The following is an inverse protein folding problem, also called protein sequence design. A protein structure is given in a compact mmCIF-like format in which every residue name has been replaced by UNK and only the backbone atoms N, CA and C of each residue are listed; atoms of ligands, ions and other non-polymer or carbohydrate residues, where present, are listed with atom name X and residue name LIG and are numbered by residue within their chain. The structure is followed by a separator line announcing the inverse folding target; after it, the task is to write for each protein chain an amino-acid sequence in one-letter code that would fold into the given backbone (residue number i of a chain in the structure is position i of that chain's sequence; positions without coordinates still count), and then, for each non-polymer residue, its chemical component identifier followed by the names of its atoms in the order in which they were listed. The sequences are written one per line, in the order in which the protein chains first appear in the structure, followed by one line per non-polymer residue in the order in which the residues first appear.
data_IF_084944753567
#
_entry.id   IF_084944753567
#
_cell.length_a   1.000
_cell.length_b   1.000
_cell.length_c   1.000
_cell.angle_alpha   90.00
_cell.angle_beta   90.00
_cell.angle_gamma   90.00
#
_symmetry.space_group_name_H-M   'P 1'
#
loop_
_entity.id
_entity.type
_entity.pdbx_description
1 polymer ?
#
# COMPACT_ATOMS: atom_id res chain seq x y z
N UNK A 1 -37.49 -41.92 -52.84
CA UNK A 1 -37.98 -40.92 -53.92
C UNK A 1 -38.39 -39.86 -53.07
N UNK A 2 -37.77 -39.02 -52.23
CA UNK A 2 -37.84 -37.78 -52.38
C UNK A 2 -37.39 -36.99 -51.41
N UNK A 3 -36.41 -35.81 -52.30
CA UNK A 3 -35.62 -34.74 -52.02
C UNK A 3 -36.27 -33.63 -51.04
N UNK A 4 -35.88 -33.18 -49.75
CA UNK A 4 -35.84 -31.76 -49.53
C UNK A 4 -35.07 -31.38 -48.94
N UNK A 5 -34.26 -30.60 -49.92
CA UNK A 5 -33.72 -29.16 -49.99
C UNK A 5 -34.02 -27.75 -48.98
N UNK A 6 -33.65 -27.86 -48.15
CA UNK A 6 -33.71 -26.60 -46.82
C UNK A 6 -32.97 -26.23 -46.49
N UNK A 7 -32.39 -24.73 -46.41
CA UNK A 7 -31.58 -23.66 -46.88
C UNK A 7 -31.69 -23.25 -44.97
N UNK A 8 -29.88 -22.94 -44.70
CA UNK A 8 -29.57 -22.14 -44.14
C UNK A 8 -30.16 -20.93 -43.80
N UNK A 9 -30.47 -20.49 -42.23
CA UNK A 9 -30.67 -19.47 -41.37
C UNK A 9 -29.61 -19.80 -40.58
N UNK A 10 -28.30 -19.83 -40.53
CA UNK A 10 -27.68 -19.33 -38.89
C UNK A 10 -27.73 -17.68 -38.51
N UNK A 11 -28.55 -17.78 -37.52
CA UNK A 11 -28.82 -16.39 -36.62
C UNK A 11 -27.46 -16.51 -35.42
N UNK A 12 -26.39 -16.41 -36.00
CA UNK A 12 -25.95 -15.75 -34.62
C UNK A 12 -26.00 -13.97 -34.30
N UNK A 13 -26.76 -14.22 -33.44
CA UNK A 13 -26.86 -13.53 -32.50
C UNK A 13 -25.49 -13.22 -31.37
N UNK A 14 -25.11 -12.35 -32.15
CA UNK A 14 -23.48 -11.35 -31.83
C UNK A 14 -24.65 -10.67 -30.48
N UNK A 15 -24.74 -11.07 -29.50
CA UNK A 15 -24.87 -10.32 -28.47
C UNK A 15 -23.65 -9.70 -27.77
N UNK A 16 -23.94 -7.98 -28.50
CA UNK A 16 -22.74 -7.35 -27.37
C UNK A 16 -23.71 -7.56 -26.12
N UNK A 17 -22.80 -8.53 -25.20
CA UNK A 17 -22.85 -8.18 -23.37
C UNK A 17 -22.03 -6.59 -23.61
N UNK A 18 -23.22 -5.74 -23.75
CA UNK A 18 -23.27 -4.78 -23.01
C UNK A 18 -22.30 -5.05 -21.74
N UNK A 19 -20.74 -4.26 -21.55
CA UNK A 19 -19.98 -4.37 -20.74
C UNK A 19 -20.66 -3.48 -19.62
N UNK A 20 -21.68 -4.27 -18.79
CA UNK A 20 -22.15 -3.12 -18.02
C UNK A 20 -21.35 -2.07 -17.06
N UNK A 21 -21.20 -0.99 -17.51
CA UNK A 21 -20.03 0.36 -16.82
C UNK A 21 -20.27 0.17 -15.24
N UNK A 22 -18.75 -0.45 -15.18
CA UNK A 22 -19.20 -0.95 -13.44
C UNK A 22 -19.46 0.42 -12.53
N UNK A 23 -20.12 0.49 -11.62
CA UNK A 23 -20.48 1.36 -10.81
C UNK A 23 -20.03 1.91 -10.00
N UNK A 24 -20.21 3.60 -9.90
CA UNK A 24 -19.07 4.27 -8.95
C UNK A 24 -19.50 4.13 -7.53
N UNK A 25 -18.60 4.08 -6.53
CA UNK A 25 -18.61 3.86 -5.13
C UNK A 25 -19.53 4.95 -4.90
N UNK A 26 -20.62 4.13 -4.09
CA UNK A 26 -21.53 6.04 -3.21
C UNK A 26 -20.05 6.65 -2.18
N UNK A 27 -20.92 7.48 -1.72
CA UNK A 27 -20.03 8.34 -0.51
C UNK A 27 -20.01 7.39 0.86
N UNK A 28 -21.36 6.59 1.00
CA UNK A 28 -21.91 5.86 2.04
C UNK A 28 -20.73 4.84 2.22
N UNK A 29 -20.22 4.34 1.17
CA UNK A 29 -19.80 2.90 1.07
C UNK A 29 -18.21 2.98 1.24
N UNK A 30 -17.21 4.04 0.99
CA UNK A 30 -16.60 4.56 1.16
C UNK A 30 -16.31 5.17 2.64
N UNK A 31 -16.89 5.58 3.47
CA UNK A 31 -17.51 6.20 4.39
C UNK A 31 -17.11 4.49 5.65
N UNK A 32 -18.16 3.92 5.30
CA UNK A 32 -18.05 2.45 5.70
C UNK A 32 -16.77 1.65 5.54
N UNK A 33 -16.09 1.93 4.21
CA UNK A 33 -14.87 1.13 4.50
C UNK A 33 -14.13 1.81 4.85
N UNK A 34 -13.81 2.97 5.21
CA UNK A 34 -12.99 3.71 6.27
C UNK A 34 -13.03 3.44 7.97
N UNK A 35 -14.46 3.47 7.59
CA UNK A 35 -14.50 2.79 9.15
C UNK A 35 -14.56 1.30 10.03
N UNK A 36 -14.68 0.42 9.12
CA UNK A 36 -14.08 -1.40 8.65
C UNK A 36 -12.84 -1.11 8.91
N UNK A 37 -11.84 -0.32 8.59
CA UNK A 37 -10.53 -0.57 8.64
C UNK A 37 -9.95 0.08 9.74
N UNK A 38 -10.35 0.90 10.52
CA UNK A 38 -10.30 1.81 11.65
C UNK A 38 -9.86 3.23 11.43
N UNK A 39 -9.67 3.69 10.02
CA UNK A 39 -9.43 5.21 9.77
C UNK A 39 -9.30 5.62 11.09
N UNK A 40 -10.51 6.13 11.93
CA UNK A 40 -11.00 6.55 12.98
C UNK A 40 -10.10 6.76 14.07
N UNK A 41 -10.09 5.07 14.33
CA UNK A 41 -8.74 4.92 15.56
C UNK A 41 -7.17 5.33 15.25
N UNK A 42 -6.71 4.91 13.74
CA UNK A 42 -5.75 5.52 13.73
C UNK A 42 -5.49 7.03 13.53
N UNK A 43 -6.49 7.68 13.08
CA UNK A 43 -5.98 9.31 12.92
C UNK A 43 -6.62 9.22 14.64
N UNK A 44 -6.83 9.10 15.61
CA UNK A 44 -6.76 9.27 16.88
C UNK A 44 -5.56 9.15 17.82
N UNK A 45 -4.62 8.29 17.40
CA UNK A 45 -3.58 7.49 17.80
C UNK A 45 -2.74 8.74 17.21
N UNK A 46 -2.61 8.58 16.19
CA UNK A 46 -1.51 10.17 15.75
C UNK A 46 -1.46 11.19 16.24
N UNK A 47 -2.80 11.59 16.23
CA UNK A 47 -3.34 13.26 17.07
C UNK A 47 -2.38 12.89 18.40
N UNK A 48 -2.97 11.81 19.19
CA UNK A 48 -2.48 11.73 20.68
C UNK A 48 -1.12 11.98 20.70
N UNK A 49 -0.35 11.33 19.56
CA UNK A 49 1.33 10.98 19.45
C UNK A 49 1.74 12.83 18.97
N UNK A 50 1.17 13.26 18.33
CA UNK A 50 1.55 14.19 17.95
C UNK A 50 1.33 15.80 19.09
N UNK A 51 -0.12 15.32 19.64
CA UNK A 51 -0.41 16.37 21.12
C UNK A 51 0.66 16.35 21.70
N UNK A 52 1.36 15.22 22.31
CA UNK A 52 2.46 15.38 22.96
C UNK A 52 3.72 16.01 22.30
N UNK A 53 4.06 15.99 21.16
CA UNK A 53 4.79 16.75 20.85
C UNK A 53 4.82 18.25 20.88
N UNK A 54 3.06 18.60 20.65
CA UNK A 54 3.10 20.26 20.23
C UNK A 54 2.92 20.61 22.02
N UNK A 55 2.34 19.87 22.64
CA UNK A 55 2.30 20.40 24.00
C UNK A 55 4.07 21.02 24.67
N UNK A 56 4.68 19.69 24.43
CA UNK A 56 6.25 20.60 24.91
C UNK A 56 7.02 21.51 24.16
N UNK A 57 6.17 21.46 22.53
CA UNK A 57 6.50 22.56 21.71
C UNK A 57 6.16 24.10 21.99
N UNK A 58 5.05 24.10 22.17
CA UNK A 58 4.18 24.82 22.81
C UNK A 58 3.21 25.28 24.20
N UNK A 59 4.16 25.33 25.37
CA UNK A 59 3.55 25.22 26.55
C UNK A 59 2.68 25.87 26.69
N UNK A 60 2.56 27.19 26.21
CA UNK A 60 1.31 28.29 26.45
C UNK A 60 -0.33 27.33 25.73
N UNK A 61 -0.03 26.42 25.18
CA UNK A 61 -1.16 26.03 24.16
C UNK A 61 -2.04 25.00 25.34
N UNK A 62 -3.05 25.16 25.75
CA UNK A 62 -3.68 24.00 27.23
C UNK A 62 -3.57 22.49 26.14
N UNK A 63 -3.46 21.36 26.38
CA UNK A 63 -2.79 20.18 26.14
C UNK A 63 -4.54 19.71 25.17
N UNK A 64 -5.28 20.06 26.00
CA UNK A 64 -6.99 19.72 25.32
C UNK A 64 -7.01 20.12 23.77
N UNK A 65 -6.70 21.32 23.82
CA UNK A 65 -6.56 22.11 22.18
C UNK A 65 -6.09 20.94 21.26
N UNK A 66 -4.73 20.29 21.84
CA UNK A 66 -4.05 19.41 21.33
C UNK A 66 -4.59 18.18 21.25
N UNK A 67 -5.15 17.77 22.19
CA UNK A 67 -6.30 16.27 22.40
C UNK A 67 -7.88 16.80 21.40
N UNK A 68 -8.21 17.64 21.36
CA UNK A 68 -9.44 18.09 20.31
C UNK A 68 -8.81 18.79 19.12
N UNK A 69 -7.52 18.35 18.37
CA UNK A 69 -7.24 18.74 16.74
C UNK A 69 -7.63 18.24 15.93
N UNK A 70 -7.69 16.85 16.35
CA UNK A 70 -8.53 15.71 15.71
C UNK A 70 -9.39 15.29 15.96
N UNK A 71 -10.43 15.92 16.00
CA UNK A 71 -12.00 15.14 16.41
C UNK A 71 -12.71 14.71 15.15
N UNK A 72 -13.86 14.43 15.86
CA UNK A 72 -14.73 13.85 14.82
C UNK A 72 -15.11 14.48 13.59
N UNK A 73 -15.49 15.56 13.77
CA UNK A 73 -15.73 16.56 12.43
C UNK A 73 -14.39 16.48 11.57
N UNK A 74 -13.03 16.76 11.95
CA UNK A 74 -11.92 16.97 11.40
C UNK A 74 -11.80 15.64 10.42
N UNK A 75 -12.18 14.69 11.19
CA UNK A 75 -11.98 12.69 11.03
C UNK A 75 -12.97 13.21 9.64
N UNK A 76 -14.28 13.43 9.97
CA UNK A 76 -15.21 13.42 8.78
C UNK A 76 -14.90 14.19 7.78
N UNK A 77 -14.21 15.48 7.61
CA UNK A 77 -13.39 16.08 6.57
C UNK A 77 -12.98 16.02 5.86
N UNK A 78 -12.14 14.87 6.97
CA UNK A 78 -10.79 13.82 6.01
C UNK A 78 -11.07 12.58 4.86
N UNK A 79 -11.97 11.99 5.76
CA UNK A 79 -12.56 11.00 4.88
C UNK A 79 -13.97 11.47 4.19
N UNK A 80 -14.23 12.81 3.81
CA UNK A 80 -15.34 13.28 2.81
C UNK A 80 -14.09 13.99 1.45
N UNK A 81 -12.84 13.94 1.67
CA UNK A 81 -11.81 14.54 0.94
C UNK A 81 -11.74 13.39 0.41
N UNK A 82 -11.13 12.07 0.96
CA UNK A 82 -10.95 10.79 0.24
C UNK A 82 -12.02 10.21 -1.13
N UNK A 83 -13.14 10.50 -0.55
CA UNK A 83 -14.31 9.99 -1.89
C UNK A 83 -13.72 10.20 -2.86
N UNK A 84 -13.55 10.90 -3.51
CA UNK A 84 -13.42 10.86 -4.73
C UNK A 84 -11.99 10.37 -5.57
N UNK A 85 -11.08 10.28 -4.55
CA UNK A 85 -10.42 9.37 -4.58
C UNK A 85 -10.51 7.84 -4.99
N UNK A 86 -11.20 7.41 -4.02
CA UNK A 86 -11.61 5.61 -3.86
C UNK A 86 -12.53 5.58 -5.01
N UNK A 87 -13.65 6.95 -5.36
CA UNK A 87 -14.66 6.73 -6.68
C UNK A 87 -13.72 6.55 -7.84
N UNK A 88 -12.68 7.35 -7.97
CA UNK A 88 -11.39 7.08 -9.26
C UNK A 88 -11.13 6.00 -9.32
N UNK A 89 -10.32 5.10 -8.45
CA UNK A 89 -9.87 3.95 -8.53
C UNK A 89 -10.37 2.58 -8.03
N UNK A 90 -11.88 2.48 -7.36
CA UNK A 90 -12.74 1.14 -7.66
C UNK A 90 -13.51 1.66 -7.99
N UNK A 91 -14.46 0.27 -8.10
CA UNK A 91 -15.96 -0.06 -8.37
C UNK A 91 -16.40 -0.15 -7.35
N UNK A 92 -17.99 0.33 -7.25
CA UNK A 92 -18.52 -0.19 -6.06
C UNK A 92 -19.05 -1.45 -5.58
N UNK A 93 -18.79 -2.60 -6.37
CA UNK A 93 -18.33 -3.96 -6.36
C UNK A 93 -17.19 -4.09 -5.79
N UNK A 94 -16.11 -3.60 -6.14
CA UNK A 94 -14.52 -3.16 -5.37
C UNK A 94 -15.06 -3.21 -3.75
N UNK A 95 -15.67 -1.60 -3.46
CA UNK A 95 -15.66 -1.59 -2.25
C UNK A 95 -17.01 -2.68 -1.72
N UNK A 96 -17.60 -3.01 -1.82
CA UNK A 96 -18.42 -4.01 -1.24
C UNK A 96 -17.73 -5.08 -1.12
N UNK A 97 -16.73 -5.57 -1.60
CA UNK A 97 -15.90 -6.81 -1.72
C UNK A 97 -15.46 -6.21 -0.37
N UNK A 98 -14.09 -5.46 -0.34
CA UNK A 98 -13.82 -5.02 0.31
C UNK A 98 -13.97 -4.77 1.58
N UNK A 99 -15.39 -4.23 1.76
CA UNK A 99 -16.80 -4.29 3.31
C UNK A 99 -16.53 -5.47 3.80
N UNK A 100 -16.77 -6.56 2.95
CA UNK A 100 -17.36 -8.02 3.29
C UNK A 100 -15.56 -8.51 3.86
N UNK A 101 -14.57 -8.48 3.40
CA UNK A 101 -13.52 -9.07 3.67
C UNK A 101 -12.85 -8.50 4.91
N UNK A 102 -12.68 -6.76 4.91
CA UNK A 102 -11.98 -6.20 6.61
C UNK A 102 -13.35 -6.50 7.48
N UNK A 103 -14.78 -6.89 7.47
CA UNK A 103 -15.86 -6.90 8.19
C UNK A 103 -15.76 -8.68 8.61
N UNK A 104 -15.10 -9.53 7.98
CA UNK A 104 -14.62 -10.98 8.78
C UNK A 104 -13.74 -11.28 9.46
N UNK A 105 -13.64 -12.08 10.47
CA UNK A 105 -12.88 -12.56 11.36
C UNK A 105 -11.28 -12.10 10.54
N UNK A 106 -11.04 -12.89 9.91
CA UNK A 106 -9.78 -12.38 9.21
C UNK A 106 -9.20 -11.19 8.44
N UNK A 107 -10.20 -10.41 8.42
CA UNK A 107 -10.04 -9.11 8.02
C UNK A 107 -9.71 -8.34 9.18
N UNK A 108 -10.48 -8.13 10.29
CA UNK A 108 -9.94 -7.86 11.33
C UNK A 108 -8.68 -8.61 11.96
N UNK A 109 -8.51 -9.64 11.69
CA UNK A 109 -6.80 -9.92 11.79
C UNK A 109 -5.86 -9.27 10.95
N UNK A 110 -6.23 -9.09 10.06
CA UNK A 110 -5.00 -8.76 8.61
C UNK A 110 -5.19 -6.91 9.64
N UNK A 111 -5.94 -6.00 9.69
CA UNK A 111 -6.00 -5.00 10.16
C UNK A 111 -5.10 -4.97 11.60
N UNK A 112 -5.60 -5.78 12.54
CA UNK A 112 -4.44 -5.70 13.85
C UNK A 112 -3.42 -6.45 13.79
N UNK A 113 -2.40 -7.47 13.28
CA UNK A 113 -1.66 -8.04 12.85
C UNK A 113 -0.78 -7.10 11.91
N UNK A 114 -1.06 -6.96 11.05
CA UNK A 114 -0.34 -6.20 9.78
C UNK A 114 0.86 -5.36 10.18
N UNK A 115 0.41 -4.28 10.99
CA UNK A 115 1.44 -3.25 11.33
C UNK A 115 2.43 -4.17 12.08
N UNK A 116 2.56 -5.14 13.28
CA UNK A 116 3.45 -5.40 13.80
C UNK A 116 4.18 -6.13 12.73
N UNK A 117 3.54 -7.10 11.78
CA UNK A 117 4.12 -8.02 10.81
C UNK A 117 5.38 -7.26 10.11
N UNK A 118 5.11 -6.03 9.71
CA UNK A 118 5.40 -5.28 8.65
C UNK A 118 6.59 -4.91 8.96
N UNK A 119 5.85 -4.09 10.53
CA UNK A 119 7.16 -3.97 11.58
C UNK A 119 8.52 -4.73 12.01
N UNK A 120 8.26 -6.27 12.16
CA UNK A 120 8.84 -7.47 12.38
C UNK A 120 10.19 -7.56 11.27
N UNK A 121 8.94 -7.77 9.87
CA UNK A 121 9.89 -7.97 8.72
C UNK A 121 10.70 -6.69 8.28
N UNK A 122 10.47 -5.54 9.04
CA UNK A 122 11.46 -4.08 8.39
C UNK A 122 12.79 -4.49 9.01
N UNK A 123 12.62 -5.50 10.80
CA UNK A 123 13.93 -5.36 11.45
C UNK A 123 14.56 -6.28 10.69
N UNK A 124 14.21 -7.72 10.20
CA UNK A 124 14.61 -8.59 9.90
C UNK A 124 15.29 -7.85 8.40
N UNK A 125 14.95 -6.99 7.45
CA UNK A 125 15.50 -6.92 6.54
C UNK A 125 16.45 -5.80 6.84
N UNK A 126 16.27 -4.73 7.67
CA UNK A 126 17.87 -4.19 8.36
C UNK A 126 18.85 -5.23 9.03
N UNK A 127 18.67 -6.35 9.39
CA UNK A 127 19.56 -7.13 9.70
C UNK A 127 20.17 -7.99 8.75
N UNK A 128 19.50 -8.51 7.94
CA UNK A 128 19.88 -8.79 6.38
C UNK A 128 20.65 -7.80 5.80
N UNK A 129 20.34 -6.72 5.91
CA UNK A 129 20.72 -5.89 5.06
C UNK A 129 22.47 -5.41 5.41
N UNK A 130 22.91 -5.76 6.79
CA UNK A 130 23.76 -5.05 7.38
C UNK A 130 24.83 -6.11 7.37
N UNK A 131 24.16 -7.30 7.28
CA UNK A 131 25.25 -9.07 7.17
C UNK A 131 25.72 -8.80 5.86
N UNK A 132 24.64 -8.66 4.40
CA UNK A 132 25.47 -8.65 3.71
C UNK A 132 26.20 -7.24 3.37
N UNK A 133 26.36 -6.40 3.55
CA UNK A 133 26.93 -5.41 3.93
C UNK A 133 28.08 -5.59 4.05
N UNK A 134 28.65 -6.52 5.77
CA UNK A 134 30.08 -7.02 5.58
C UNK A 134 30.17 -8.05 5.20
N UNK A 135 29.33 -9.05 4.63
CA UNK A 135 29.95 -10.02 3.29
C UNK A 135 30.49 -9.44 1.97
N UNK A 136 30.23 -8.17 1.67
CA UNK A 136 30.20 -7.29 0.60
C UNK A 136 31.62 -6.59 0.94
N UNK A 137 31.86 -6.19 2.00
CA UNK A 137 33.18 -5.38 2.07
C UNK A 137 34.15 -6.26 2.05
N UNK A 138 33.93 -7.17 2.94
CA UNK A 138 34.82 -8.36 3.34
C UNK A 138 35.22 -8.85 1.99
N UNK A 139 34.18 -9.38 0.97
CA UNK A 139 34.74 -9.87 -0.53
C UNK A 139 35.75 -8.89 -1.23
N UNK A 140 35.13 -7.63 -1.04
CA UNK A 140 35.84 -6.74 -1.85
C UNK A 140 37.25 -6.25 -1.20
N UNK A 141 37.50 -6.47 0.01
CA UNK A 141 38.67 -6.61 0.70
C UNK A 141 39.57 -6.94 0.14
N UNK A 142 39.15 -8.31 0.30
CA UNK A 142 40.14 -9.74 0.01
C UNK A 142 40.50 -9.76 -1.82
N UNK A 143 39.50 -8.90 -2.51
CA UNK A 143 39.56 -8.73 -3.97
C UNK A 143 40.75 -7.41 -4.30
N UNK A 144 41.33 -7.22 -2.83
CA UNK A 144 42.05 -5.11 -3.08
C UNK A 144 41.16 -4.81 -3.33
N UNK A 145 40.02 -4.52 -4.21
CA UNK A 145 39.13 -3.74 -4.39
C UNK A 145 38.87 -2.38 -3.29
N UNK A 146 38.55 -3.02 -2.32
CA UNK A 146 38.93 -1.99 -0.76
C UNK A 146 40.15 -1.85 -0.06
N UNK A 147 40.41 -1.16 0.44
CA UNK A 147 41.74 -1.12 1.64
C UNK A 147 40.95 -1.89 2.66
N UNK A 148 41.60 -1.94 4.00
CA UNK A 148 41.18 -2.52 4.85
C UNK A 148 40.14 -1.36 6.02
N UNK A 149 40.60 -0.12 5.67
CA UNK A 149 39.25 0.73 6.18
C UNK A 149 37.97 1.12 5.32
N UNK A 150 37.91 -0.21 4.40
CA UNK A 150 36.54 0.12 3.81
C UNK A 150 36.66 0.83 2.48
N UNK A 151 37.60 1.50 2.56
CA UNK A 151 37.73 2.81 1.11
C UNK A 151 38.51 2.30 -0.47
N UNK A 152 37.57 2.67 -1.20
CA UNK A 152 38.71 2.95 -2.59
C UNK A 152 39.31 3.35 -2.49
N UNK A 153 40.86 2.54 -3.27
CA UNK A 153 42.35 3.01 -2.70
C UNK A 153 42.42 4.38 -3.91
N UNK A 154 43.16 5.82 -3.27
CA UNK A 154 43.55 6.69 -4.23
C UNK A 154 43.82 6.66 -5.90
N UNK A 155 44.29 5.28 -6.13
CA UNK A 155 44.88 5.34 -7.38
C UNK A 155 43.90 4.62 -8.08
N UNK A 156 42.38 4.68 -7.69
CA UNK A 156 41.82 3.47 -8.00
C UNK A 156 40.65 3.47 -9.04
N UNK A 157 41.27 3.81 -10.24
CA UNK A 157 40.06 4.63 -11.62
C UNK A 157 38.86 3.34 -11.55
N UNK A 158 37.81 3.45 -11.45
CA UNK A 158 36.55 2.77 -11.41
C UNK A 158 36.98 1.50 -12.67
N UNK A 159 37.26 0.16 -12.29
CA UNK A 159 37.37 -1.06 -13.49
C UNK A 159 35.76 -0.91 -14.27
N UNK A 160 35.69 -0.52 -15.26
CA UNK A 160 34.30 -0.67 -16.06
C UNK A 160 33.75 -2.03 -16.46
N UNK A 161 32.55 -1.65 -15.54
CA UNK A 161 31.45 -2.67 -15.15
C UNK A 161 31.80 -3.59 -16.52
N UNK A 162 31.92 -5.14 -16.03
CA UNK A 162 31.54 -6.20 -17.73
C UNK A 162 29.80 -6.15 -17.73
N UNK A 163 30.78 -6.04 -19.60
CA UNK A 163 29.34 -5.90 -20.34
C UNK A 163 27.84 -6.83 -19.94
N UNK A 164 26.68 -6.72 -19.18
CA UNK A 164 25.94 -8.00 -19.35
C UNK A 164 25.99 -9.33 -19.83
N UNK A 165 26.07 -10.30 -19.75
CA UNK A 165 25.91 -11.52 -19.94
C UNK A 165 24.67 -12.07 -21.25
N UNK A 166 25.30 -12.10 -22.30
CA UNK A 166 24.16 -12.26 -23.51
C UNK A 166 22.76 -13.13 -22.50
N UNK A 167 21.84 -12.85 -22.45
CA UNK A 167 20.54 -13.56 -22.24
C UNK A 167 20.38 -14.47 -22.96
N UNK A 168 20.12 -16.02 -22.81
CA UNK A 168 19.97 -17.04 -23.44
C UNK A 168 18.10 -16.77 -23.66
#
# INVERSE_FOLDING_TARGET
MRKWTGIAAGLVLAGCAGQALAAVPSEQQVRQLMDAVGMGRMLSQMNSQMAGVMQNALPCVPASYWQGFVDANATNQLIGRMVPVYQKHFTAEDIDGLLKFYRSPLGQKVITQMPATMAEGMQIGKQWGQERGKQMISQLQSQGTLNQQGQCPATAAAKPAPAPAPKK
#
